data_IF_589077136941
#
_entry.id   IF_589077136941
#
_cell.length_a   1.000
_cell.length_b   1.000
_cell.length_c   1.000
_cell.angle_alpha   90.00
_cell.angle_beta   90.00
_cell.angle_gamma   90.00
#
_symmetry.space_group_name_H-M   'P 1'
#
loop_
_entity.id
_entity.type
_entity.pdbx_description
1 polymer ?
#
# COMPACT_ATOMS: atom_id res chain seq x y z
N UNK A 1 -15.25 -18.01 12.68
CA UNK A 1 -15.46 -17.88 11.58
C UNK A 1 -14.00 -17.18 10.93
N UNK A 2 -13.48 -17.80 10.13
CA UNK A 2 -12.17 -17.04 9.88
C UNK A 2 -12.59 -16.25 8.71
N UNK A 3 -12.88 -15.27 9.14
CA UNK A 3 -13.38 -13.92 7.50
C UNK A 3 -12.08 -14.11 6.62
N UNK A 4 -12.36 -14.68 5.72
CA UNK A 4 -11.08 -15.04 4.73
C UNK A 4 -10.98 -13.28 4.06
N UNK A 5 -9.92 -12.70 4.82
CA UNK A 5 -9.63 -11.10 4.55
C UNK A 5 -9.02 -11.35 3.05
N UNK A 6 -9.92 -10.81 2.14
CA UNK A 6 -9.63 -10.34 0.92
C UNK A 6 -8.29 -9.61 0.88
N UNK A 7 -7.28 -9.99 0.45
CA UNK A 7 -6.00 -9.56 0.30
C UNK A 7 -5.92 -9.14 -0.95
N UNK A 8 -5.42 -7.63 -1.66
CA UNK A 8 -5.08 -7.21 -2.60
C UNK A 8 -3.42 -6.87 -2.62
N UNK A 9 -3.25 -7.10 -3.86
CA UNK A 9 -1.43 -7.17 -4.74
C UNK A 9 -1.56 -5.50 -5.30
N UNK A 10 -1.29 -4.63 -4.83
CA UNK A 10 -0.60 -3.35 -5.61
C UNK A 10 1.17 -3.72 -5.98
N UNK A 11 1.52 -2.12 -6.79
CA UNK A 11 2.79 -2.51 -6.96
C UNK A 11 3.28 -0.75 -7.23
N UNK A 12 4.32 -0.73 -5.95
CA UNK A 12 4.24 0.31 -5.35
C UNK A 12 6.15 0.35 -5.71
N UNK A 13 6.84 1.56 -6.57
CA UNK A 13 8.39 1.82 -6.13
C UNK A 13 8.84 2.21 -4.77
N UNK A 14 10.20 2.64 -4.62
CA UNK A 14 10.42 2.54 -3.28
C UNK A 14 9.80 4.19 -2.93
N UNK A 15 9.73 5.34 -3.42
CA UNK A 15 9.08 6.23 -3.21
C UNK A 15 7.71 6.55 -2.69
N UNK A 16 7.13 5.83 -3.05
CA UNK A 16 5.75 5.78 -3.23
C UNK A 16 5.43 4.63 -1.99
N UNK A 17 6.35 3.71 -1.69
CA UNK A 17 6.34 2.72 -0.77
C UNK A 17 6.89 3.84 0.70
N UNK A 18 7.79 4.64 0.48
CA UNK A 18 8.43 5.42 1.93
C UNK A 18 7.14 6.67 1.52
N UNK A 19 6.16 6.90 1.10
CA UNK A 19 5.36 7.70 1.10
C UNK A 19 4.33 7.18 1.85
N UNK A 20 4.22 6.58 1.57
CA UNK A 20 3.13 5.52 2.21
C UNK A 20 3.57 5.23 3.86
N UNK A 21 4.80 4.94 3.82
CA UNK A 21 5.42 5.18 5.03
C UNK A 21 4.85 5.69 6.48
N UNK A 22 5.25 7.08 5.32
CA UNK A 22 5.29 8.59 6.26
C UNK A 22 3.61 8.76 6.72
N UNK A 23 2.85 8.41 5.37
CA UNK A 23 1.60 8.86 6.07
C UNK A 23 0.88 7.91 7.15
N UNK A 24 0.92 6.71 6.84
CA UNK A 24 1.32 5.69 8.24
C UNK A 24 2.03 5.87 9.69
N UNK A 25 2.99 6.71 9.54
CA UNK A 25 3.48 7.01 10.96
C UNK A 25 3.10 8.18 11.56
N UNK A 26 2.13 9.12 10.33
CA UNK A 26 0.73 10.10 11.18
C UNK A 26 0.02 9.60 11.93
N UNK A 27 -0.47 8.03 11.63
CA UNK A 27 -1.73 7.81 12.33
C UNK A 27 -1.51 7.50 13.65
N UNK A 28 -2.85 7.00 14.59
CA UNK A 28 -2.52 6.44 15.89
C UNK A 28 -1.64 4.92 15.62
N UNK A 29 -0.78 4.93 16.86
CA UNK A 29 0.29 4.12 16.61
C UNK A 29 -0.21 2.30 16.35
N UNK A 30 -1.07 2.70 17.21
CA UNK A 30 -2.57 1.04 17.48
C UNK A 30 -2.81 0.83 16.24
N UNK A 31 -3.08 1.35 15.72
CA UNK A 31 -4.24 0.64 14.13
C UNK A 31 -2.76 0.72 13.11
N UNK A 32 -1.74 1.04 13.05
CA UNK A 32 -0.83 1.11 12.26
C UNK A 32 0.77 0.41 12.37
N UNK A 33 1.26 -0.23 13.68
CA UNK A 33 2.50 -1.19 13.78
C UNK A 33 2.05 -1.96 13.13
N UNK A 34 1.41 -3.30 12.96
CA UNK A 34 0.94 -4.77 12.16
C UNK A 34 1.70 -3.90 10.76
N UNK A 35 0.95 -3.26 10.42
CA UNK A 35 0.97 -2.89 9.05
C UNK A 35 2.16 -2.20 8.65
N UNK A 36 2.63 -0.91 8.99
CA UNK A 36 4.27 -0.85 8.72
C UNK A 36 5.23 -1.45 8.82
N UNK A 37 5.29 -2.63 9.97
CA UNK A 37 6.21 -3.71 10.44
C UNK A 37 5.83 -4.48 9.44
N UNK A 38 4.59 -5.08 8.71
CA UNK A 38 4.38 -6.03 7.29
C UNK A 38 5.14 -5.45 6.22
N UNK A 39 4.67 -4.05 6.09
CA UNK A 39 5.46 -3.22 4.97
C UNK A 39 6.51 -2.90 4.59
N UNK A 40 7.48 -3.03 5.95
CA UNK A 40 8.84 -2.94 5.89
C UNK A 40 9.55 -4.33 5.78
N UNK A 41 8.96 -5.45 6.34
CA UNK A 41 9.55 -7.12 5.30
C UNK A 41 8.88 -7.13 4.49
N UNK A 42 8.20 -6.78 3.46
CA UNK A 42 7.68 -6.52 2.35
C UNK A 42 8.87 -6.00 1.22
N UNK A 43 8.87 -4.45 1.95
CA UNK A 43 10.20 -3.42 1.22
C UNK A 43 11.74 -4.40 1.40
N UNK A 44 11.85 -4.81 2.00
CA UNK A 44 13.29 -5.30 2.27
C UNK A 44 13.63 -6.79 1.70
N UNK A 45 12.00 -7.31 1.72
CA UNK A 45 12.30 -8.70 0.28
C UNK A 45 12.51 -8.21 -0.94
N UNK A 46 11.52 -7.10 -1.61
CA UNK A 46 10.96 -6.47 -2.60
C UNK A 46 12.20 -5.94 -3.33
N UNK A 47 13.03 -4.94 -2.24
CA UNK A 47 13.74 -4.14 -3.09
C UNK A 47 14.86 -4.41 -2.43
N UNK A 48 15.73 -5.45 -1.51
CA UNK A 48 17.06 -6.05 -1.13
C UNK A 48 18.18 -4.85 -1.33
N UNK A 49 19.60 -5.07 -1.54
CA UNK A 49 20.45 -4.19 -1.36
C UNK A 49 20.87 -3.47 -2.75
N UNK A 50 20.19 -3.94 -4.18
CA UNK A 50 20.53 -3.49 -4.87
C UNK A 50 19.76 -3.24 -6.10
N UNK A 51 18.08 -3.44 -5.76
CA UNK A 51 17.63 -2.99 -6.18
C UNK A 51 17.61 -1.42 -7.13
N UNK A 52 17.20 -1.13 -8.03
CA UNK A 52 16.90 0.19 -8.77
C UNK A 52 15.75 0.79 -8.18
N UNK A 53 15.89 1.68 -7.79
CA UNK A 53 14.70 2.32 -6.72
C UNK A 53 13.51 3.18 -7.64
N UNK A 54 13.57 2.98 -8.99
CA UNK A 54 12.16 3.04 -10.26
C UNK A 54 11.79 1.75 -10.20
N UNK A 55 11.64 0.56 -9.82
CA UNK A 55 11.30 -0.72 -9.95
C UNK A 55 10.42 -0.57 -9.37
N UNK A 56 8.89 -0.78 -10.13
CA UNK A 56 7.79 -1.00 -8.96
C UNK A 56 7.58 -3.05 -8.20
N UNK A 57 7.34 -3.38 -7.52
CA UNK A 57 7.58 -4.86 -6.59
C UNK A 57 5.75 -4.59 -6.03
N UNK A 58 5.42 -5.50 -6.38
CA UNK A 58 4.23 -5.86 -5.85
C UNK A 58 4.22 -5.76 -3.67
N UNK A 59 2.92 -5.96 -3.52
CA UNK A 59 2.48 -5.44 -1.93
C UNK A 59 2.05 -6.25 -1.69
N UNK A 60 1.15 -6.82 -0.62
CA UNK A 60 0.37 -7.39 -0.32
C UNK A 60 -0.47 -6.77 0.71
N UNK A 61 -1.91 -6.59 0.56
CA UNK A 61 -2.40 -5.53 1.41
C UNK A 61 -3.51 -6.83 1.70
N UNK A 62 -4.49 -6.56 3.10
CA UNK A 62 -5.48 -6.60 3.15
C UNK A 62 -6.90 -5.72 2.96
N UNK A 63 -8.33 -6.06 2.92
CA UNK A 63 -8.93 -4.67 2.07
C UNK A 63 -8.82 -3.96 3.64
N UNK A 64 -8.83 -4.38 4.68
CA UNK A 64 -8.87 -3.21 5.75
C UNK A 64 -7.37 -2.60 5.78
N UNK A 65 -5.95 -3.27 5.77
CA UNK A 65 -4.82 -3.02 5.47
C UNK A 65 -4.96 -0.99 4.39
N UNK A 66 -5.59 -1.64 3.22
CA UNK A 66 -5.49 -0.86 2.27
C UNK A 66 -6.85 0.32 2.12
N UNK A 67 -7.49 0.30 2.93
CA UNK A 67 -8.65 1.41 3.35
C UNK A 67 -7.90 2.35 4.20
N UNK A 68 -6.91 1.70 5.43
CA UNK A 68 -6.14 2.64 6.12
C UNK A 68 -5.07 3.23 5.65
N UNK A 69 -4.77 2.44 4.77
CA UNK A 69 -3.16 3.07 3.80
C UNK A 69 -3.81 4.05 2.97
N UNK A 70 -4.85 4.21 1.94
CA UNK A 70 -5.54 5.15 1.44
C UNK A 70 -6.25 6.28 2.32
N UNK A 71 -6.72 6.37 3.26
CA UNK A 71 -7.33 7.43 4.14
C UNK A 71 -5.96 8.13 4.82
N UNK A 72 -4.89 7.20 5.46
CA UNK A 72 -3.22 8.08 5.45
C UNK A 72 -2.62 9.06 4.52
N UNK A 73 -3.16 8.60 3.34
CA UNK A 73 -2.44 9.03 2.46
C UNK A 73 -3.19 10.37 1.93
N UNK A 74 -4.82 10.20 2.31
CA UNK A 74 -5.69 11.31 2.03
C UNK A 74 -4.99 12.66 3.12
N UNK A 75 -4.95 12.56 4.38
CA UNK A 75 -4.07 13.46 5.04
C UNK A 75 -3.06 14.25 4.62
N UNK A 76 -2.50 13.65 3.93
CA UNK A 76 -1.12 14.54 3.07
C UNK A 76 -1.31 15.46 2.62
N UNK A 77 -0.38 16.45 2.59
CA UNK A 77 -0.72 17.59 1.62
C UNK A 77 -0.98 16.97 -0.21
N UNK A 78 -1.82 17.51 -0.70
CA UNK A 78 -2.34 16.97 -1.85
C UNK A 78 -1.13 17.01 -3.22
N UNK A 79 -0.59 17.80 -2.95
CA UNK A 79 0.72 17.63 -4.08
C UNK A 79 1.32 16.80 -4.20
N UNK A 80 1.80 15.97 -2.99
CA UNK A 80 2.82 15.43 -2.58
C UNK A 80 2.07 13.92 -3.04
N UNK A 81 0.95 13.64 -2.65
CA UNK A 81 -0.07 12.18 -2.70
C UNK A 81 -0.89 12.32 -3.81
N UNK A 82 -1.62 13.15 -4.32
CA UNK A 82 -2.32 12.66 -5.60
C UNK A 82 -2.01 11.65 -6.83
N UNK A 83 -0.93 11.63 -7.26
CA UNK A 83 -0.61 11.17 -8.43
C UNK A 83 -0.39 9.72 -7.57
N UNK A 84 0.06 9.41 -6.55
CA UNK A 84 -0.04 7.47 -5.63
C UNK A 84 -1.53 7.17 -5.43
N UNK A 85 -2.23 8.16 -4.94
CA UNK A 85 -3.64 8.00 -4.99
C UNK A 85 -4.31 7.34 -5.79
N UNK A 86 -4.32 8.63 -6.75
CA UNK A 86 -4.86 8.13 -8.34
C UNK A 86 -4.57 6.50 -9.03
N UNK A 87 -3.15 6.50 -8.92
CA UNK A 87 -2.81 4.77 -9.21
C UNK A 87 -3.47 4.03 -8.12
N UNK A 88 -3.07 3.72 -6.73
CA UNK A 88 -3.81 2.81 -6.47
C UNK A 88 -5.38 2.93 -6.10
N UNK A 89 -6.47 3.79 -6.56
CA UNK A 89 -7.73 3.37 -6.94
C UNK A 89 -7.48 2.96 -8.01
N UNK A 90 -6.99 3.34 -9.27
CA UNK A 90 -6.58 2.65 -10.68
C UNK A 90 -6.54 0.95 -10.52
N UNK A 91 -5.31 0.83 -9.76
CA UNK A 91 -4.82 -0.27 -9.22
C UNK A 91 -6.31 -1.63 -8.65
N UNK A 92 -6.96 -0.83 -7.85
CA UNK A 92 -7.98 -1.45 -6.83
C UNK A 92 -9.00 -1.54 -7.86
N UNK A 93 -9.30 -1.13 -8.56
CA UNK A 93 -10.76 -1.01 -9.47
C UNK A 93 -10.51 -2.23 -10.64
N UNK A 94 -9.18 -2.15 -11.36
CA UNK A 94 -8.93 -3.33 -11.84
C UNK A 94 -9.03 -4.73 -11.19
N UNK A 95 -8.39 -4.88 -9.83
CA UNK A 95 -8.70 -5.93 -9.10
C UNK A 95 -9.80 -6.11 -8.79
N UNK A 96 -10.87 -5.41 -8.82
CA UNK A 96 -11.93 -5.53 -8.34
C UNK A 96 -12.76 -6.36 -9.37
N UNK A 97 -12.49 -6.01 -10.89
CA UNK A 97 -12.80 -6.18 -12.17
C UNK A 97 -12.31 -7.60 -12.48
N UNK A 98 -11.08 -7.89 -12.40
CA UNK A 98 -10.96 -8.71 -12.40
C UNK A 98 -11.09 -10.21 -11.43
N UNK A 99 -11.61 -10.16 -10.41
CA UNK A 99 -12.46 -10.88 -9.41
C UNK A 99 -13.70 -10.85 -9.97
N UNK A 100 -14.52 -9.99 -10.54
CA UNK A 100 -16.27 -10.03 -10.87
C UNK A 100 -16.13 -11.58 -12.27
N UNK A 101 -15.19 -11.08 -12.81
CA UNK A 101 -14.93 -12.16 -14.03
C UNK A 101 -14.72 -13.78 -13.33
N UNK A 102 -14.47 -14.21 -12.88
CA UNK A 102 -14.26 -15.94 -11.89
C UNK A 102 -15.29 -15.84 -11.31
#
# INVERSE_FOLDING_TARGET
MEMTERTVSIELNLAEGNLLLNALAECPFKTVFELIGKLNRQAHLNFGEVSDQSVRRPFDFTEQEMSISIKALEKLPYELVHHLLARLNAQLAAHNSAESDR
#
